data_IF_916645000916
#
_entry.id   IF_916645000916
#
_cell.length_a   1.000
_cell.length_b   1.000
_cell.length_c   1.000
_cell.angle_alpha   90.00
_cell.angle_beta   90.00
_cell.angle_gamma   90.00
#
_symmetry.space_group_name_H-M   'P 1'
#
loop_
_entity.id
_entity.type
_entity.pdbx_description
1 polymer ?
#
# COMPACT_ATOMS: atom_id res chain seq x y z
N UNK A 1 -35.88 -13.21 -3.81
CA UNK A 1 -35.08 -11.61 -2.70
C UNK A 1 -33.83 -12.89 -2.25
N UNK A 2 -32.75 -11.60 -2.14
CA UNK A 2 -31.57 -12.01 -1.46
C UNK A 2 -31.60 -12.27 -0.63
N UNK A 3 -31.32 -12.99 0.53
CA UNK A 3 -31.32 -13.32 1.94
C UNK A 3 -30.88 -12.27 2.60
N UNK A 4 -31.35 -11.69 3.84
CA UNK A 4 -30.78 -10.34 4.68
C UNK A 4 -29.51 -10.49 5.20
N UNK A 5 -28.82 -11.98 4.86
CA UNK A 5 -27.21 -12.01 5.50
C UNK A 5 -25.87 -11.86 4.48
N UNK A 6 -26.62 -11.09 3.48
CA UNK A 6 -24.98 -10.84 2.53
C UNK A 6 -25.18 -9.14 2.57
N UNK A 7 -24.85 -9.16 3.70
CA UNK A 7 -24.21 -7.77 4.06
C UNK A 7 -23.11 -7.21 3.01
N UNK A 8 -22.99 -6.10 2.29
CA UNK A 8 -21.99 -5.53 1.28
C UNK A 8 -20.66 -5.49 1.79
N UNK A 9 -19.89 -5.87 1.08
CA UNK A 9 -18.00 -6.26 1.77
C UNK A 9 -17.84 -4.53 2.24
N UNK A 10 -17.63 -5.16 3.38
CA UNK A 10 -16.69 -3.29 3.95
C UNK A 10 -15.53 -2.90 2.95
N UNK A 11 -15.40 -2.01 3.18
CA UNK A 11 -13.90 -1.50 3.20
C UNK A 11 -12.66 -1.88 3.29
N UNK A 12 -11.89 -2.77 3.24
CA UNK A 12 -10.66 -2.59 3.33
C UNK A 12 -9.41 -2.18 2.92
N UNK A 13 -8.25 -2.14 4.09
CA UNK A 13 -7.21 -1.33 3.04
C UNK A 13 -5.86 -2.03 4.29
N UNK A 14 -5.16 -2.72 3.67
CA UNK A 14 -4.07 -3.85 4.75
C UNK A 14 -2.82 -3.52 3.91
N UNK A 15 -1.40 -3.18 4.80
CA UNK A 15 -0.39 -3.73 4.41
C UNK A 15 0.08 -4.61 5.48
N UNK A 16 1.38 -5.24 4.84
CA UNK A 16 1.68 -6.76 4.99
C UNK A 16 3.05 -6.49 4.81
N UNK A 17 3.92 -7.09 5.92
CA UNK A 17 5.41 -7.22 5.79
C UNK A 17 5.09 -8.35 4.42
N UNK A 18 6.37 -8.55 3.46
CA UNK A 18 6.26 -9.92 2.51
C UNK A 18 7.23 -11.23 3.42
N UNK A 19 6.75 -12.24 2.78
CA UNK A 19 6.79 -13.14 3.57
C UNK A 19 8.74 -13.56 3.56
N UNK A 20 9.54 -14.24 4.74
CA UNK A 20 10.51 -14.44 4.97
C UNK A 20 11.40 -14.82 3.67
N UNK A 21 12.62 -14.63 2.89
CA UNK A 21 12.63 -14.56 1.61
C UNK A 21 13.05 -13.74 0.33
N UNK A 22 11.26 -13.13 0.50
CA UNK A 22 11.22 -12.45 -0.07
C UNK A 22 12.41 -11.30 -0.80
N UNK A 23 12.60 -10.90 -2.05
CA UNK A 23 13.56 -10.11 -2.68
C UNK A 23 13.85 -8.82 -1.76
N UNK A 24 15.29 -8.39 -1.27
CA UNK A 24 15.28 -6.34 -0.59
C UNK A 24 14.57 -5.99 -1.12
N UNK A 25 14.23 -5.35 -2.16
CA UNK A 25 13.66 -4.44 -2.69
C UNK A 25 12.05 -4.37 -2.47
N UNK A 26 11.62 -5.46 -2.09
CA UNK A 26 9.96 -5.82 -2.29
C UNK A 26 9.86 -4.88 -0.44
N UNK A 27 9.26 -4.24 0.04
CA UNK A 27 9.14 -3.48 1.47
C UNK A 27 7.65 -3.83 1.93
N UNK A 28 6.40 -4.07 1.35
CA UNK A 28 5.37 -4.76 1.54
C UNK A 28 4.37 -4.94 0.74
N UNK A 29 3.46 -5.72 0.92
CA UNK A 29 2.23 -6.47 0.07
C UNK A 29 1.21 -5.08 0.54
N UNK A 30 0.48 -4.83 -0.31
CA UNK A 30 -0.46 -3.84 -0.24
C UNK A 30 -2.38 -4.53 -0.94
N UNK A 31 -3.25 -4.66 0.02
CA UNK A 31 -4.72 -5.26 -0.81
C UNK A 31 -5.80 -4.33 -0.26
N UNK A 32 -6.03 -3.36 -1.06
CA UNK A 32 -7.42 -2.80 -0.97
C UNK A 32 -8.50 -3.41 -1.73
N UNK A 33 -9.66 -2.85 -0.99
CA UNK A 33 -11.18 -3.54 -1.48
C UNK A 33 -12.04 -2.29 -1.37
N UNK A 34 -12.86 -1.64 -2.26
CA UNK A 34 -13.82 -0.60 -1.87
C UNK A 34 -15.34 -1.66 -2.88
N UNK A 35 -16.10 -0.77 -2.30
CA UNK A 35 -17.43 -1.29 -2.66
C UNK A 35 -18.48 -0.04 -3.01
N UNK A 36 -17.60 0.84 -3.45
CA UNK A 36 -18.36 2.32 -4.03
C UNK A 36 -18.27 3.07 -2.94
N UNK A 37 -18.13 2.67 -1.48
CA UNK A 37 -18.35 3.64 0.01
C UNK A 37 -17.51 4.37 0.31
N UNK A 38 -16.17 4.46 -0.11
CA UNK A 38 -15.32 5.53 -0.01
C UNK A 38 -15.48 6.51 -0.77
N UNK A 39 -16.26 7.11 -0.95
CA UNK A 39 -16.10 8.29 -1.80
C UNK A 39 -16.28 9.59 -0.74
N UNK A 40 -15.38 10.40 -0.99
CA UNK A 40 -15.26 11.85 -0.04
C UNK A 40 -14.33 11.63 0.21
N UNK A 41 -14.26 13.18 0.98
CA UNK A 41 -12.94 13.81 1.40
C UNK A 41 -12.18 13.35 2.55
N UNK A 42 -11.15 12.84 1.83
CA UNK A 42 -9.77 12.12 3.19
C UNK A 42 -9.61 10.56 2.67
N UNK A 43 -10.76 10.13 1.13
CA UNK A 43 -10.30 9.14 0.90
C UNK A 43 -9.40 8.85 -0.65
N UNK A 44 -8.17 8.59 -0.63
CA UNK A 44 -7.41 8.77 -1.85
C UNK A 44 -5.97 7.69 -1.13
N UNK A 45 -4.87 7.97 -2.06
CA UNK A 45 -3.45 7.49 -2.26
C UNK A 45 -2.55 8.37 -1.65
N UNK A 46 -1.74 7.63 -0.47
CA UNK A 46 -0.95 8.10 0.07
C UNK A 46 0.38 8.89 -0.70
N UNK A 47 1.18 9.70 -0.12
CA UNK A 47 2.46 9.90 -0.34
C UNK A 47 3.20 8.78 -0.21
N UNK A 48 4.60 8.61 -1.10
CA UNK A 48 5.30 7.33 -1.14
C UNK A 48 6.48 7.27 -1.65
N UNK A 49 7.04 6.84 -1.37
CA UNK A 49 8.84 7.04 -1.35
C UNK A 49 8.96 5.42 -2.56
N UNK A 50 8.12 4.67 -2.49
CA UNK A 50 8.22 3.47 -3.19
C UNK A 50 7.58 3.29 -4.34
N UNK A 51 7.71 2.57 -5.46
CA UNK A 51 7.39 2.45 -6.54
C UNK A 51 6.21 1.25 -6.40
N UNK A 52 5.15 1.49 -6.58
CA UNK A 52 3.93 0.41 -6.45
C UNK A 52 3.62 -0.08 -7.57
N UNK A 53 3.68 -1.35 -7.78
CA UNK A 53 3.20 -2.43 -8.68
C UNK A 53 1.61 -2.81 -7.98
N UNK A 54 0.68 -2.71 -9.02
CA UNK A 54 -0.66 -2.81 -8.39
C UNK A 54 -1.26 -3.43 -9.82
N UNK A 55 -1.96 -4.41 -9.15
CA UNK A 55 -3.17 -5.27 -9.60
C UNK A 55 -4.92 -4.85 -9.41
N UNK A 56 -5.46 -4.04 -10.17
CA UNK A 56 -6.43 -3.80 -10.52
C UNK A 56 -7.92 -4.72 -11.07
N UNK A 57 -8.55 -5.21 -10.52
CA UNK A 57 -9.57 -5.93 -10.72
C UNK A 57 -10.70 -4.77 -10.30
N UNK A 58 -11.97 -4.56 -11.11
CA UNK A 58 -13.03 -3.81 -11.32
C UNK A 58 -14.09 -4.74 -11.20
N UNK A 59 -15.24 -4.92 -10.28
CA UNK A 59 -15.86 -6.18 -9.89
C UNK A 59 -17.04 -6.11 -10.96
N UNK A 60 -16.79 -4.86 -12.32
CA UNK A 60 -18.07 -4.86 -13.13
C UNK A 60 -16.79 -4.66 -14.19
N UNK A 61 -16.22 -5.13 -14.98
CA UNK A 61 -15.42 -5.16 -16.17
C UNK A 61 -16.37 -5.68 -17.20
N UNK A 62 -15.94 -4.96 -18.44
CA UNK A 62 -17.45 -5.56 -19.60
C UNK A 62 -16.32 -6.39 -20.62
N UNK A 63 -15.23 -6.71 -20.24
CA UNK A 63 -14.08 -7.42 -21.33
C UNK A 63 -13.82 -8.88 -20.11
N UNK A 64 -14.68 -9.13 -19.26
CA UNK A 64 -14.34 -9.98 -18.48
C UNK A 64 -13.61 -9.99 -17.13
N UNK A 65 -12.82 -10.65 -16.34
CA UNK A 65 -12.66 -10.54 -15.21
C UNK A 65 -10.87 -10.28 -14.92
N UNK A 66 -10.30 -9.48 -15.87
CA UNK A 66 -9.07 -9.48 -16.05
C UNK A 66 -8.42 -8.77 -15.21
N UNK A 67 -7.47 -8.33 -14.46
CA UNK A 67 -6.67 -7.46 -13.97
C UNK A 67 -5.76 -6.87 -14.89
N UNK A 68 -5.96 -5.37 -14.26
CA UNK A 68 -4.92 -4.56 -14.84
C UNK A 68 -3.76 -4.52 -14.28
N UNK A 69 -2.31 -4.11 -14.80
CA UNK A 69 -1.38 -4.15 -13.99
C UNK A 69 -1.07 -2.58 -14.33
N UNK A 70 -0.39 -1.89 -13.03
CA UNK A 70 0.11 -0.59 -13.27
C UNK A 70 1.39 -0.61 -12.66
N UNK A 71 2.65 0.26 -13.09
CA UNK A 71 3.75 0.50 -12.33
C UNK A 71 3.72 2.01 -12.20
N UNK A 72 3.50 2.36 -10.86
CA UNK A 72 3.94 3.59 -10.46
C UNK A 72 5.00 3.82 -9.69
N UNK A 73 5.86 4.78 -10.33
CA UNK A 73 6.76 5.51 -9.60
C UNK A 73 6.40 6.25 -7.99
N UNK A 74 7.11 6.26 -7.39
CA UNK A 74 7.21 7.15 -6.49
C UNK A 74 6.17 8.79 -6.29
N UNK A 75 5.43 8.90 -5.27
CA UNK A 75 4.30 9.65 -4.85
C UNK A 75 4.43 10.67 -4.09
N UNK A 76 4.62 12.47 -4.36
CA UNK A 76 5.23 13.00 -4.04
C UNK A 76 4.28 13.55 -2.86
N UNK A 77 2.86 13.64 -3.16
CA UNK A 77 1.87 13.81 -2.45
C UNK A 77 0.66 13.01 -2.10
N UNK A 78 0.09 13.40 -1.28
CA UNK A 78 -1.71 13.67 -0.96
C UNK A 78 -2.49 12.64 -2.58
N UNK A 79 -3.43 11.85 -3.22
CA UNK A 79 -4.01 12.58 -4.45
C UNK A 79 -5.37 11.73 -3.82
N UNK A 80 -6.08 12.64 -3.81
CA UNK A 80 -7.28 12.59 -3.48
C UNK A 80 -8.66 11.63 -4.53
N UNK A 81 -8.94 10.45 -4.15
CA UNK A 81 -9.52 9.70 -4.81
C UNK A 81 -10.78 10.90 -5.37
N UNK A 82 -11.27 10.84 -6.77
CA UNK A 82 -12.54 11.56 -7.40
C UNK A 82 -13.61 11.03 -7.51
N UNK A 83 -13.61 9.49 -8.08
CA UNK A 83 -14.78 8.87 -7.97
C UNK A 83 -14.30 6.98 -7.32
N UNK A 84 -15.90 6.87 -7.25
CA UNK A 84 -16.09 5.28 -6.66
C UNK A 84 -15.50 4.39 -7.09
N UNK A 85 -14.43 3.62 -6.34
CA UNK A 85 -14.40 2.63 -7.11
C UNK A 85 -14.98 1.40 -6.41
N UNK A 86 -15.25 0.08 -7.16
CA UNK A 86 -15.42 -0.64 -6.91
C UNK A 86 -14.70 -2.13 -7.39
N UNK A 87 -14.28 -3.51 -6.32
CA UNK A 87 -13.21 -4.39 -6.91
C UNK A 87 -12.37 -3.82 -5.99
N UNK A 88 -11.37 -4.82 -6.41
CA UNK A 88 -9.66 -5.07 -5.59
C UNK A 88 -8.93 -4.39 -6.11
N UNK A 89 -7.85 -3.29 -5.31
CA UNK A 89 -6.38 -3.13 -5.78
C UNK A 89 -5.69 -3.72 -4.99
N UNK A 90 -4.50 -4.51 -5.54
CA UNK A 90 -3.40 -5.35 -4.62
C UNK A 90 -2.03 -5.20 -5.33
N UNK A 91 -1.20 -5.31 -4.21
CA UNK A 91 0.20 -5.48 -5.18
C UNK A 91 1.14 -5.33 -4.00
N UNK A 92 2.69 -5.05 -4.42
CA UNK A 92 3.81 -4.55 -4.06
C UNK A 92 3.95 -2.98 -4.07
N UNK A 93 4.56 -2.72 -2.39
CA UNK A 93 5.78 -1.60 -2.59
C UNK A 93 7.07 -2.06 -2.88
N UNK A 94 7.73 -1.33 -3.43
CA UNK A 94 9.37 -1.67 -4.04
C UNK A 94 10.10 -0.72 -4.09
N UNK A 95 11.16 -0.90 -3.02
CA UNK A 95 12.30 0.39 -2.99
C UNK A 95 13.02 0.49 -4.23
N UNK A 96 12.90 -0.18 -5.29
CA UNK A 96 13.45 -0.22 -6.59
C UNK A 96 12.09 -0.84 -7.55
N UNK A 97 12.41 -0.01 -9.07
CA UNK A 97 11.52 -1.08 -10.13
C UNK A 97 11.48 -2.35 -10.34
N UNK A 98 10.99 -3.19 -10.98
CA UNK A 98 11.34 -4.27 -10.93
C UNK A 98 11.69 -3.88 -12.85
N UNK A 99 12.53 -5.03 -13.25
CA UNK A 99 13.07 -5.10 -14.68
C UNK A 99 12.03 -5.51 -15.22
N UNK A 100 10.58 -5.76 -15.17
CA UNK A 100 9.37 -6.13 -16.21
C UNK A 100 8.32 -6.11 -15.20
N UNK A 101 7.15 -6.11 -15.84
CA UNK A 101 5.83 -6.17 -15.27
C UNK A 101 5.52 -8.12 -15.11
N UNK A 102 4.75 -8.39 -14.57
CA UNK A 102 4.46 -9.87 -14.37
C UNK A 102 3.93 -9.99 -15.90
N UNK A 103 3.83 -11.54 -16.52
CA UNK A 103 3.60 -12.24 -17.35
C UNK A 103 1.84 -12.18 -17.61
N UNK A 104 1.56 -12.54 -18.40
CA UNK A 104 0.10 -12.65 -18.13
C UNK A 104 -0.35 -14.36 -17.91
N UNK A 105 0.74 -15.11 -17.63
CA UNK A 105 0.31 -16.40 -16.88
C UNK A 105 0.32 -16.02 -15.76
N UNK A 106 1.12 -15.46 -15.22
CA UNK A 106 0.81 -14.88 -13.69
C UNK A 106 -0.07 -14.30 -13.39
N UNK A 107 -0.61 -13.40 -13.97
CA UNK A 107 -1.59 -12.87 -14.02
C UNK A 107 -2.91 -13.25 -13.67
N UNK A 108 -3.11 -14.75 -14.81
CA UNK A 108 -4.04 -15.69 -15.09
C UNK A 108 -4.35 -16.22 -13.31
N UNK A 109 -2.86 -16.71 -13.21
CA UNK A 109 -2.86 -17.57 -11.78
C UNK A 109 -3.23 -16.43 -10.29
N UNK A 110 -3.12 -15.35 -10.74
CA UNK A 110 -3.43 -14.29 -9.23
C UNK A 110 -5.23 -13.74 -9.33
N UNK A 111 -5.47 -13.91 -10.87
CA UNK A 111 -7.22 -13.65 -11.15
C UNK A 111 -7.83 -14.35 -9.67
N UNK A 112 -8.01 -15.27 -9.58
CA UNK A 112 -8.89 -16.19 -8.57
C UNK A 112 -9.54 -15.71 -7.36
N UNK A 113 -7.98 -15.36 -7.11
CA UNK A 113 -7.53 -14.88 -5.60
C UNK A 113 -7.85 -13.48 -5.16
N UNK A 114 -7.74 -12.68 -6.51
CA UNK A 114 -8.28 -11.50 -6.29
C UNK A 114 -9.90 -11.20 -6.29
N UNK A 115 -10.83 -12.44 -7.76
CA UNK A 115 -12.27 -12.17 -7.57
C UNK A 115 -12.76 -12.88 -6.46
N UNK A 116 -12.29 -13.87 -5.59
CA UNK A 116 -12.85 -14.38 -4.19
C UNK A 116 -12.31 -13.01 -3.12
N UNK A 117 -11.33 -12.23 -2.94
CA UNK A 117 -11.16 -10.96 -2.39
C UNK A 117 -11.89 -9.70 -2.48
N UNK A 118 -12.38 -9.88 -3.72
CA UNK A 118 -13.72 -9.02 -4.45
C UNK A 118 -14.69 -9.18 -3.87
N UNK A 119 -15.09 -10.17 -4.05
CA UNK A 119 -16.79 -11.24 -4.05
C UNK A 119 -17.17 -11.61 -2.91
N UNK A 120 -16.27 -10.64 -1.49
CA UNK A 120 -16.21 -10.91 0.02
C UNK A 120 -16.11 -12.26 0.63
N UNK A 121 -15.68 -13.20 -0.33
CA UNK A 121 -14.84 -14.69 -0.17
C UNK A 121 -14.01 -14.56 1.34
N UNK A 122 -14.13 -13.80 1.97
CA UNK A 122 -13.41 -13.65 3.44
C UNK A 122 -11.64 -14.15 3.68
N UNK A 123 -11.44 -14.61 2.48
CA UNK A 123 -10.13 -15.14 2.26
C UNK A 123 -9.01 -14.44 1.60
N UNK A 124 -8.51 -13.24 2.42
CA UNK A 124 -7.34 -12.38 2.15
C UNK A 124 -5.88 -13.25 2.20
N UNK A 125 -5.85 -14.34 2.46
CA UNK A 125 -4.82 -14.93 2.72
C UNK A 125 -3.97 -15.95 1.23
N UNK A 126 -5.48 -16.47 0.75
CA UNK A 126 -4.62 -16.94 -0.76
C UNK A 126 -4.00 -16.00 -1.71
N UNK A 127 -4.58 -14.71 -1.54
CA UNK A 127 -4.09 -13.28 -2.29
C UNK A 127 -2.92 -12.99 -1.98
N UNK A 128 -2.50 -12.84 -0.24
CA UNK A 128 -1.10 -12.65 -0.08
C UNK A 128 -0.27 -13.47 -0.52
N UNK A 129 -0.52 -15.12 -0.41
CA UNK A 129 0.15 -16.21 -1.37
C UNK A 129 0.58 -15.70 -2.73
N UNK A 130 -0.30 -15.55 -2.88
CA UNK A 130 0.04 -15.66 -4.33
C UNK A 130 0.38 -13.99 -4.92
N UNK A 131 0.38 -13.11 -3.79
CA UNK A 131 1.57 -11.52 -3.75
C UNK A 131 3.02 -11.68 -3.35
N UNK A 132 3.29 -12.92 -2.51
CA UNK A 132 4.54 -13.43 -2.31
C UNK A 132 5.27 -14.13 -3.60
N UNK A 133 4.51 -14.94 -3.55
CA UNK A 133 5.32 -15.93 -5.04
C UNK A 133 5.52 -14.82 -6.39
N UNK A 134 4.68 -13.59 -6.66
CA UNK A 134 4.98 -12.66 -7.88
C UNK A 134 6.19 -12.03 -7.13
N UNK A 135 6.35 -11.51 -6.02
CA UNK A 135 7.50 -10.99 -5.17
C UNK A 135 8.58 -11.62 -5.64
N UNK A 136 8.80 -13.01 -5.79
CA UNK A 136 9.88 -13.77 -5.34
C UNK A 136 9.99 -13.89 -7.14
N UNK A 137 9.26 -14.16 -7.95
CA UNK A 137 9.37 -13.89 -9.55
C UNK A 137 9.91 -12.50 -10.27
N UNK A 138 9.49 -11.36 -9.62
CA UNK A 138 10.47 -10.26 -9.72
C UNK A 138 11.68 -9.91 -9.62
N UNK A 139 12.25 -9.87 -11.27
CA UNK A 139 13.99 -9.59 -10.67
C UNK A 139 14.03 -8.16 -10.81
N UNK A 140 15.17 -7.65 -10.40
CA UNK A 140 15.74 -6.94 -9.97
C UNK A 140 16.98 -6.29 -10.46
N UNK A 141 17.19 -5.54 -11.46
CA UNK A 141 18.88 -5.25 -12.05
C UNK A 141 19.42 -4.35 -11.16
N UNK A 142 20.59 -4.77 -10.12
CA UNK A 142 20.91 -4.28 -9.46
C UNK A 142 21.64 -3.15 -9.77
N UNK A 143 21.60 -1.97 -9.28
CA UNK A 143 22.01 -0.87 -9.68
C UNK A 143 23.88 -1.11 -9.40
N UNK A 144 24.35 -1.84 -9.63
CA UNK A 144 25.91 -1.56 -9.85
C UNK A 144 26.43 -0.45 -10.01
N UNK A 145 26.09 0.44 -8.71
CA UNK A 145 26.65 1.88 -9.17
C UNK A 145 28.13 1.99 -9.15
N UNK A 146 28.89 2.14 -10.14
CA UNK A 146 30.06 2.94 -9.97
C UNK A 146 29.90 4.44 -9.41
N UNK A 147 31.64 4.71 -9.01
CA UNK A 147 31.25 5.82 -7.98
C UNK A 147 30.56 7.53 -9.03
N UNK A 148 29.63 7.59 -8.58
CA UNK A 148 28.93 8.79 -9.64
C UNK A 148 28.74 9.97 -8.80
N UNK A 149 29.42 11.46 -9.43
CA UNK A 149 29.12 12.47 -8.84
C UNK A 149 27.68 12.62 -8.29
N UNK A 150 27.84 13.06 -7.16
CA UNK A 150 26.41 13.25 -6.40
C UNK A 150 25.63 14.78 -7.51
N UNK A 151 26.27 15.04 -8.45
CA UNK A 151 24.81 15.73 -9.23
C UNK A 151 24.74 14.66 -10.21
N UNK A 152 24.69 13.74 -10.68
CA UNK A 152 24.78 12.68 -11.36
C UNK A 152 23.86 11.71 -10.67
N UNK A 153 23.80 11.67 -9.20
CA UNK A 153 22.99 10.70 -8.64
C UNK A 153 21.85 11.78 -7.99
N UNK A 154 21.75 13.01 -7.99
CA UNK A 154 20.57 13.88 -7.90
C UNK A 154 19.87 13.30 -9.48
N UNK A 155 20.33 13.77 -10.52
CA UNK A 155 19.37 13.63 -11.68
C UNK A 155 19.18 11.93 -11.88
N UNK A 156 20.02 10.89 -11.97
CA UNK A 156 19.54 9.33 -11.50
C UNK A 156 17.56 9.11 -10.75
N UNK A 157 18.36 9.81 -9.27
CA UNK A 157 16.73 9.71 -8.37
C UNK A 157 15.50 10.36 -9.29
N UNK A 158 15.65 11.69 -9.31
CA UNK A 158 14.80 12.24 -10.23
C UNK A 158 14.19 11.48 -11.35
N UNK A 159 15.45 11.26 -12.25
CA UNK A 159 14.73 10.21 -13.31
C UNK A 159 13.82 9.27 -13.17
N UNK A 160 14.39 8.06 -12.37
CA UNK A 160 13.91 7.34 -11.53
C UNK A 160 12.00 7.73 -10.84
N UNK A 161 12.27 8.59 -10.40
CA UNK A 161 11.38 8.98 -9.16
C UNK A 161 10.38 9.72 -9.43
N UNK A 162 10.96 11.01 -10.16
CA UNK A 162 10.13 11.84 -10.67
C UNK A 162 10.18 13.24 -8.84
N UNK A 163 10.98 12.57 -8.00
CA UNK A 163 11.12 13.64 -6.91
C UNK A 163 12.36 14.30 -6.99
N UNK A 164 12.42 14.90 -5.92
CA UNK A 164 13.70 15.99 -5.73
C UNK A 164 14.12 14.97 -4.07
N UNK A 165 15.82 14.44 -4.11
CA UNK A 165 16.28 13.84 -2.97
C UNK A 165 15.32 14.61 -1.61
N UNK A 166 15.54 15.53 -1.54
CA UNK A 166 14.47 16.27 -0.25
C UNK A 166 12.97 15.87 -0.29
N UNK A 167 12.29 16.01 -1.66
CA UNK A 167 11.38 15.63 -1.17
C UNK A 167 10.56 13.58 -1.32
N UNK A 168 11.50 13.00 -1.75
CA UNK A 168 11.93 11.51 -1.34
C UNK A 168 11.76 11.47 -0.12
N UNK A 169 12.92 11.97 1.01
CA UNK A 169 13.52 11.85 2.49
C UNK A 169 12.31 12.24 2.75
N UNK A 170 11.74 13.38 2.68
CA UNK A 170 10.20 13.62 3.45
C UNK A 170 8.92 12.29 3.35
N UNK A 171 8.82 11.95 1.93
CA UNK A 171 7.97 10.67 1.82
C UNK A 171 8.53 9.62 2.41
N UNK A 172 9.89 9.50 3.11
CA UNK A 172 10.56 8.25 3.43
C UNK A 172 9.83 8.41 4.93
N UNK A 173 10.07 9.44 5.07
CA UNK A 173 10.21 10.21 7.33
C UNK A 173 8.28 9.90 7.35
N UNK A 174 7.77 9.96 6.36
CA UNK A 174 6.25 10.31 6.54
C UNK A 174 5.77 8.58 6.69
N UNK A 175 6.56 8.14 5.63
CA UNK A 175 6.53 6.14 5.68
C UNK A 175 6.88 5.75 7.62
N UNK A 176 7.64 6.34 7.96
CA UNK A 176 8.21 5.75 9.16
C UNK A 176 7.54 6.37 10.15
N UNK A 177 7.00 7.10 10.18
CA UNK A 177 5.53 7.86 10.87
C UNK A 177 4.47 7.10 11.03
N UNK A 178 3.88 6.73 9.31
CA UNK A 178 2.72 5.33 9.74
C UNK A 178 3.17 4.28 10.59
N UNK A 179 4.45 3.84 9.82
CA UNK A 179 4.79 2.41 10.77
C UNK A 179 4.61 2.65 12.44
N UNK A 180 5.07 3.75 12.77
CA UNK A 180 4.82 4.19 14.16
C UNK A 180 3.56 4.27 14.93
N UNK A 181 2.72 4.93 14.16
CA UNK A 181 1.36 5.01 14.29
C UNK A 181 0.33 3.96 14.40
N UNK A 182 0.84 3.05 13.57
CA UNK A 182 0.30 1.81 13.30
C UNK A 182 0.74 1.06 14.87
N UNK A 183 1.83 1.00 15.50
CA UNK A 183 1.95 0.06 16.17
C UNK A 183 1.68 0.62 17.51
N UNK A 184 1.56 2.08 18.30
CA UNK A 184 2.06 2.84 19.10
C UNK A 184 0.89 2.95 20.30
N UNK A 185 0.65 2.97 21.75
CA UNK A 185 0.42 4.07 22.41
C UNK A 185 0.96 5.44 22.48
N UNK A 186 2.62 5.65 22.18
CA UNK A 186 3.20 6.96 22.19
C UNK A 186 2.26 8.17 22.11
N UNK A 187 3.19 9.26 22.77
CA UNK A 187 2.25 10.46 22.44
C UNK A 187 2.51 11.01 20.98
N UNK A 188 1.75 11.36 20.25
CA UNK A 188 1.75 12.29 18.73
C UNK A 188 3.32 12.65 19.89
N UNK A 189 3.93 13.52 20.16
CA UNK A 189 5.41 14.80 20.39
C UNK A 189 5.78 13.43 20.24
N UNK A 190 6.69 12.33 20.92
CA UNK A 190 7.26 11.39 20.76
C UNK A 190 7.25 11.01 19.36
N UNK A 191 6.24 10.63 18.74
CA UNK A 191 6.38 10.08 17.61
C UNK A 191 7.22 10.93 16.70
N UNK A 192 6.82 12.29 16.74
CA UNK A 192 7.57 13.14 15.67
C UNK A 192 8.62 13.41 15.97
N UNK A 193 9.36 13.09 17.08
CA UNK A 193 10.58 13.58 17.55
C UNK A 193 11.27 11.71 16.81
N UNK A 194 10.68 10.97 17.04
CA UNK A 194 11.23 9.98 16.81
C UNK A 194 10.93 9.46 14.81
N UNK A 195 9.92 10.38 14.39
CA UNK A 195 10.03 10.13 12.85
C UNK A 195 11.11 11.38 12.07
N UNK A 196 11.41 12.10 13.06
CA UNK A 196 12.65 12.64 13.14
C UNK A 196 12.06 14.34 12.02
N UNK A 197 10.95 14.65 12.99
CA UNK A 197 10.28 16.20 12.73
C UNK A 197 10.76 16.71 13.76
N UNK A 198 10.56 18.04 13.50
CA UNK A 198 10.92 18.93 14.51
C UNK A 198 10.40 18.87 15.43
N UNK A 199 9.18 18.69 15.54
CA UNK A 199 7.55 19.33 16.39
C UNK A 199 6.48 18.22 15.71
N UNK A 200 5.44 18.32 16.29
CA UNK A 200 4.19 17.98 16.14
C UNK A 200 3.40 18.51 14.97
N UNK A 201 3.53 19.95 15.22
CA UNK A 201 3.01 20.91 14.40
C UNK A 201 3.88 20.43 12.75
N UNK A 202 4.92 20.46 12.84
CA UNK A 202 5.87 20.12 11.58
C UNK A 202 4.87 18.40 10.76
N UNK A 203 4.97 17.43 11.96
CA UNK A 203 4.54 16.41 11.46
C UNK A 203 2.69 16.48 11.19
N UNK A 204 2.34 17.53 11.90
CA UNK A 204 0.61 17.54 11.45
C UNK A 204 0.47 18.40 10.20
N UNK A 205 1.29 19.33 9.69
CA UNK A 205 1.47 19.88 8.36
C UNK A 205 2.35 18.75 7.26
N UNK A 206 3.11 17.83 7.21
CA UNK A 206 3.00 16.49 6.61
C UNK A 206 2.02 15.79 6.65
N UNK A 207 1.84 15.10 7.53
CA UNK A 207 0.51 14.41 8.01
C UNK A 207 -0.55 15.05 6.49
N UNK A 208 -1.23 16.17 6.62
CA UNK A 208 -2.10 17.05 5.78
C UNK A 208 -1.39 16.80 4.02
N UNK A 209 -0.25 17.27 3.70
CA UNK A 209 0.07 17.33 3.00
C UNK A 209 0.51 15.69 2.01
N UNK A 210 0.60 14.98 3.03
CA UNK A 210 1.26 13.43 2.29
C UNK A 210 0.13 12.21 2.82
N UNK A 211 -1.20 12.29 3.47
CA UNK A 211 -2.05 11.53 3.65
C UNK A 211 -3.33 12.40 3.80
N UNK A 212 -3.45 13.57 3.74
CA UNK A 212 -4.44 14.50 3.23
C UNK A 212 -5.48 14.74 4.26
N UNK A 213 -4.94 13.76 5.67
CA UNK A 213 -5.74 13.82 7.09
C UNK A 213 -4.43 14.48 8.27
N UNK A 214 -4.92 14.59 9.58
CA UNK A 214 -4.38 14.81 10.55
C UNK A 214 -3.81 13.37 11.50
N UNK A 215 -2.53 13.80 11.79
CA UNK A 215 -1.99 12.65 12.57
C UNK A 215 -3.05 12.02 13.64
N UNK A 216 -3.70 12.24 14.10
CA UNK A 216 -5.01 12.16 14.80
C UNK A 216 -6.18 11.01 14.21
N UNK A 217 -6.35 11.16 13.08
CA UNK A 217 -6.91 10.54 11.95
C UNK A 217 -6.14 9.32 11.42
N UNK A 218 -4.90 9.15 11.31
CA UNK A 218 -4.29 8.10 11.11
C UNK A 218 -4.11 7.56 12.43
N UNK A 219 -4.26 7.91 13.65
CA UNK A 219 -4.11 6.47 14.38
C UNK A 219 -5.13 6.13 14.85
N UNK A 220 -4.67 4.51 14.71
CA UNK A 220 -5.89 3.61 15.22
C UNK A 220 -6.34 4.02 16.93
N UNK A 221 -7.94 3.42 16.87
CA UNK A 221 -8.44 3.54 17.86
C UNK A 221 -7.94 2.83 19.16
N UNK A 222 -7.36 3.06 20.02
CA UNK A 222 -7.03 2.13 21.38
C UNK A 222 -7.74 0.98 21.30
N UNK A 223 -7.14 -0.31 21.23
CA UNK A 223 -8.20 -1.38 21.33
C UNK A 223 -9.06 -1.83 19.79
N UNK A 224 -8.93 -1.25 18.91
CA UNK A 224 -9.34 -1.75 17.60
C UNK A 224 -8.25 -2.96 17.22
N UNK A 225 -8.85 -3.86 16.93
CA UNK A 225 -8.37 -5.39 16.89
C UNK A 225 -9.21 -5.35 15.25
N UNK A 226 -7.86 -5.46 14.38
CA UNK A 226 -9.15 -6.16 12.71
C UNK A 226 -9.83 -6.83 13.45
N UNK A 227 -11.23 -6.38 13.71
CA UNK A 227 -12.59 -6.91 14.54
C UNK A 227 -12.79 -7.80 12.84
N UNK A 228 -13.22 -8.55 12.13
CA UNK A 228 -13.76 -8.97 11.26
C UNK A 228 -12.80 -10.61 10.80
N UNK A 229 -14.47 -11.72 10.09
CA UNK A 229 -13.55 -12.54 9.87
C UNK A 229 -12.62 -12.88 8.86
N UNK A 230 -12.07 -11.72 8.65
CA UNK A 230 -10.32 -11.26 8.13
C UNK A 230 -9.29 -12.33 8.23
N UNK A 231 -9.18 -12.26 9.76
CA UNK A 231 -8.00 -12.63 10.71
C UNK A 231 -8.28 -14.27 11.06
N UNK A 232 -8.95 -15.16 10.36
CA UNK A 232 -9.04 -16.21 11.01
C UNK A 232 -7.68 -17.23 10.59
N UNK A 233 -6.67 -16.73 9.89
CA UNK A 233 -5.21 -16.87 9.61
C UNK A 233 -4.49 -16.56 10.53
N UNK A 234 -4.01 -17.19 11.82
CA UNK A 234 -2.66 -16.81 12.47
C UNK A 234 -1.79 -16.62 12.16
N UNK A 235 -1.69 -16.73 10.70
CA UNK A 235 -0.05 -16.58 9.53
C UNK A 235 -0.03 -15.22 9.36
N UNK A 236 -0.99 -14.56 9.08
CA UNK A 236 -1.13 -13.17 8.55
C UNK A 236 -0.77 -12.27 9.68
N UNK A 237 -0.96 -12.41 10.96
CA UNK A 237 -1.27 -11.65 12.51
C UNK A 237 -0.04 -11.05 12.70
N UNK A 238 1.13 -12.05 12.67
CA UNK A 238 2.29 -11.48 12.83
C UNK A 238 3.32 -10.65 11.35
N UNK A 239 2.41 -10.65 10.59
CA UNK A 239 2.92 -9.77 9.10
C UNK A 239 2.00 -8.49 9.07
N UNK A 240 1.28 -8.10 9.89
CA UNK A 240 0.36 -7.02 9.55
C UNK A 240 1.31 -5.70 10.36
N UNK A 241 1.19 -4.45 9.27
CA UNK A 241 1.54 -3.33 9.50
C UNK A 241 0.61 -2.27 9.39
N UNK A 242 -0.23 -2.33 8.84
CA UNK A 242 -1.22 -1.58 8.62
C UNK A 242 -2.61 -2.02 8.40
N UNK A 243 -4.01 -1.54 9.08
CA UNK A 243 -5.33 -2.09 9.23
C UNK A 243 -5.80 -0.72 8.87
N UNK A 244 -6.43 -0.37 7.76
CA UNK A 244 -7.32 0.94 7.78
C UNK A 244 -8.91 0.42 7.30
N UNK A 245 -9.76 0.79 8.20
CA UNK A 245 -11.11 -0.29 8.07
C UNK A 245 -11.44 1.63 7.84
N UNK A 246 -11.96 1.73 6.78
CA UNK A 246 -12.19 3.50 6.70
C UNK A 246 -14.07 3.69 6.94
#
# INVERSE_FOLDING_TARGET
MPSPDEAAPAPLYLELAPAPGAPAPVDHIFVFRDCGLLSGRGTGRFATDLFTLSLTLRARAENGPRPRVDLAPPRPAFCPRRAPFHGVIAGLRLGVAPDSLPSEEILDALTPALLAVAGNAGAVAPLVAALDRLACDLTFSGSHSAPVSARSKRRSIRAATGMSRRRLAAARRFRHLLDGLAACEQSLIDLALEAGYYDQSHMSAACRAFAGVSPGALRRPPGARPSGRFFQDHGLDTRLRLVINP
#
